data_IF_592190479271
#
_entry.id   IF_592190479271
#
_cell.length_a   1.000
_cell.length_b   1.000
_cell.length_c   1.000
_cell.angle_alpha   90.00
_cell.angle_beta   90.00
_cell.angle_gamma   90.00
#
_symmetry.space_group_name_H-M   'P 1'
#
loop_
_entity.id
_entity.type
_entity.pdbx_description
1 polymer ?
#
# COMPACT_ATOMS: atom_id res chain seq x y z
N UNK A 1 30.75 -6.19 -18.26
CA UNK A 1 29.57 -5.45 -19.00
C UNK A 1 28.33 -6.19 -20.20
N UNK A 2 28.26 -7.19 -20.38
CA UNK A 2 27.66 -8.33 -21.44
C UNK A 2 26.41 -8.82 -20.69
N UNK A 3 26.62 -8.91 -19.46
CA UNK A 3 25.74 -9.26 -18.40
C UNK A 3 24.81 -8.56 -18.06
N UNK A 4 24.90 -7.18 -17.54
CA UNK A 4 24.15 -6.04 -17.33
C UNK A 4 23.17 -5.85 -18.74
N UNK A 5 23.67 -5.85 -19.61
CA UNK A 5 23.06 -6.05 -21.14
C UNK A 5 22.04 -6.79 -21.48
N UNK A 6 22.52 -7.88 -20.69
CA UNK A 6 21.22 -9.41 -21.34
C UNK A 6 20.20 -9.24 -19.93
N UNK A 7 20.56 -8.65 -18.77
CA UNK A 7 19.64 -8.57 -17.73
C UNK A 7 19.04 -8.18 -17.69
N UNK A 8 19.59 -6.43 -18.52
CA UNK A 8 18.34 -5.40 -19.12
C UNK A 8 17.71 -5.60 -20.65
N UNK A 9 18.25 -6.67 -21.08
CA UNK A 9 17.30 -6.39 -22.56
C UNK A 9 15.93 -8.04 -22.37
N UNK A 10 16.29 -8.92 -21.04
CA UNK A 10 15.52 -9.89 -20.52
C UNK A 10 14.16 -9.17 -19.47
N UNK A 11 14.62 -8.13 -18.79
CA UNK A 11 14.01 -7.15 -17.91
C UNK A 11 12.72 -6.27 -19.39
N UNK A 12 13.44 -5.96 -20.28
CA UNK A 12 12.38 -4.92 -21.08
C UNK A 12 12.16 -6.25 -21.88
N UNK A 13 12.21 -7.00 -22.55
CA UNK A 13 11.03 -8.39 -22.90
C UNK A 13 10.02 -8.90 -21.87
N UNK A 14 10.68 -8.91 -20.74
CA UNK A 14 9.76 -9.06 -19.91
C UNK A 14 8.34 -7.83 -19.38
N UNK A 15 8.89 -6.70 -20.20
CA UNK A 15 8.39 -5.64 -19.59
C UNK A 15 7.11 -5.57 -21.31
N UNK A 16 7.59 -6.06 -21.79
CA UNK A 16 6.39 -6.20 -23.37
C UNK A 16 5.95 -7.56 -22.77
N UNK A 17 5.94 -8.66 -22.37
CA UNK A 17 5.32 -9.26 -21.37
C UNK A 17 4.10 -8.92 -20.69
N UNK A 18 4.63 -8.35 -19.65
CA UNK A 18 3.51 -7.77 -18.66
C UNK A 18 2.40 -6.32 -19.95
N UNK A 19 2.82 -6.35 -20.71
CA UNK A 19 2.16 -5.50 -21.20
C UNK A 19 0.96 -6.05 -22.34
N UNK A 20 0.78 -7.67 -21.78
CA UNK A 20 -0.36 -8.35 -22.78
C UNK A 20 -0.83 -9.76 -21.57
N UNK A 21 -0.76 -9.43 -20.36
CA UNK A 21 -0.99 -9.93 -19.41
C UNK A 21 -2.01 -9.26 -18.24
N UNK A 22 -3.46 -9.32 -18.93
CA UNK A 22 -4.51 -8.48 -18.55
C UNK A 22 -4.99 -7.41 -18.82
N UNK A 23 -5.31 -7.69 -20.41
CA UNK A 23 -6.72 -6.87 -20.89
C UNK A 23 -7.61 -7.85 -21.59
N UNK A 24 -8.44 -7.58 -20.46
CA UNK A 24 -9.79 -8.46 -21.19
C UNK A 24 -10.44 -7.09 -20.72
N UNK A 25 -10.81 -6.45 -21.95
CA UNK A 25 -11.76 -5.55 -22.50
C UNK A 25 -12.82 -6.04 -22.75
N UNK A 26 -13.61 -5.79 -21.44
CA UNK A 26 -15.68 -5.59 -21.31
C UNK A 26 -16.47 -4.82 -22.27
N UNK A 27 -16.47 -5.87 -23.31
CA UNK A 27 -17.06 -5.16 -24.43
C UNK A 27 -18.42 -4.24 -24.62
N UNK A 28 -18.94 -3.40 -23.69
CA UNK A 28 -19.42 -2.75 -23.43
C UNK A 28 -18.96 -1.41 -22.40
N UNK A 29 -17.74 -1.15 -21.79
CA UNK A 29 -17.35 -0.22 -21.47
C UNK A 29 -15.63 -0.06 -21.09
N UNK A 30 -15.09 -0.65 -21.88
CA UNK A 30 -13.72 -0.59 -22.16
C UNK A 30 -12.50 -0.05 -21.44
N UNK A 31 -12.92 -0.61 -19.70
CA UNK A 31 -12.30 -0.51 -18.60
C UNK A 31 -11.38 -1.82 -18.08
N UNK A 32 -10.22 -2.03 -17.68
CA UNK A 32 -8.87 -2.76 -16.83
C UNK A 32 -9.58 -2.88 -15.04
N UNK A 33 -10.41 -3.82 -15.15
CA UNK A 33 -10.61 -3.86 -13.51
C UNK A 33 -9.21 -5.06 -12.82
N UNK A 34 -8.99 -3.82 -11.95
CA UNK A 34 -7.93 -4.38 -11.10
C UNK A 34 -8.53 -5.01 -9.87
N UNK A 35 -8.37 -6.33 -9.54
CA UNK A 35 -9.28 -6.71 -8.34
C UNK A 35 -8.03 -7.28 -7.24
N UNK A 36 -8.22 -6.71 -6.71
CA UNK A 36 -7.59 -7.24 -5.05
C UNK A 36 -8.52 -7.30 -4.03
N UNK A 37 -7.80 -8.79 -3.58
CA UNK A 37 -8.98 -9.72 -3.00
C UNK A 37 -8.74 -9.47 -1.23
N UNK A 38 -9.78 -8.03 -1.34
CA UNK A 38 -10.14 -7.60 0.25
C UNK A 38 -11.98 -8.30 0.57
N UNK A 39 -12.57 -9.42 0.77
CA UNK A 39 -13.66 -9.29 1.39
C UNK A 39 -14.83 -8.74 0.45
N UNK A 40 -15.10 -8.51 -0.70
CA UNK A 40 -16.29 -8.21 -1.70
C UNK A 40 -17.58 -8.42 -0.83
N UNK A 41 -17.51 -8.81 0.43
CA UNK A 41 -19.02 -9.54 0.63
C UNK A 41 -19.89 -8.50 1.90
N UNK A 42 -19.40 -7.48 2.11
CA UNK A 42 -19.63 -6.52 3.20
C UNK A 42 -20.31 -5.23 2.60
N UNK A 43 -19.67 -4.65 1.84
CA UNK A 43 -19.95 -3.34 0.33
C UNK A 43 -20.65 -3.01 -0.23
N UNK A 44 -20.97 -4.39 -1.00
CA UNK A 44 -21.87 -4.83 -2.13
C UNK A 44 -23.14 -5.11 -1.91
N UNK A 45 -24.21 -4.98 -1.82
CA UNK A 45 -25.44 -5.42 -1.42
C UNK A 45 -26.13 -4.75 -2.38
N UNK A 46 -26.12 -3.85 -3.42
CA UNK A 46 -26.87 -3.35 -4.01
C UNK A 46 -26.84 -3.52 -5.77
N UNK A 47 -26.45 -4.56 -5.97
CA UNK A 47 -25.94 -4.52 -7.35
C UNK A 47 -25.92 -6.30 -7.67
N UNK A 48 -25.93 -7.23 -6.90
CA UNK A 48 -26.54 -8.59 -7.22
C UNK A 48 -27.38 -8.86 -7.79
N UNK A 49 -28.40 -7.96 -8.35
CA UNK A 49 -29.98 -8.40 -9.07
C UNK A 49 -29.73 -8.37 -10.69
N UNK A 50 -28.61 -7.88 -11.36
CA UNK A 50 -28.39 -7.89 -12.87
C UNK A 50 -27.33 -8.63 -13.56
N UNK A 51 -26.69 -9.21 -12.52
CA UNK A 51 -25.70 -10.29 -13.58
C UNK A 51 -25.48 -11.75 -13.27
N UNK A 52 -26.73 -12.43 -13.22
CA UNK A 52 -26.60 -13.84 -13.81
C UNK A 52 -26.91 -14.56 -14.46
N UNK A 53 -25.89 -14.77 -15.76
CA UNK A 53 -26.29 -15.28 -17.11
C UNK A 53 -25.28 -15.46 -17.92
N UNK A 54 -24.61 -16.64 -18.32
CA UNK A 54 -23.74 -16.85 -19.12
C UNK A 54 -22.73 -16.49 -19.50
N UNK A 55 -21.22 -17.22 -19.19
CA UNK A 55 -20.41 -17.34 -19.98
C UNK A 55 -19.07 -18.13 -19.71
N UNK A 56 -18.19 -18.84 -20.26
CA UNK A 56 -17.36 -20.07 -19.90
C UNK A 56 -15.62 -20.35 -19.04
N UNK A 57 -15.90 -21.05 -18.67
CA UNK A 57 -14.14 -21.43 -17.77
C UNK A 57 -13.45 -21.55 -19.47
N UNK A 58 -12.13 -20.66 -19.25
CA UNK A 58 -11.16 -21.20 -20.04
C UNK A 58 -9.84 -21.21 -18.87
N UNK A 59 -8.88 -22.11 -19.45
CA UNK A 59 -7.79 -22.34 -18.32
C UNK A 59 -6.43 -21.92 -18.66
N UNK A 60 -5.54 -21.66 -17.82
CA UNK A 60 -4.12 -21.37 -17.85
C UNK A 60 -3.79 -20.08 -16.83
N UNK A 61 -3.94 -21.03 -15.77
CA UNK A 61 -2.40 -20.79 -14.78
C UNK A 61 -2.88 -22.13 -13.22
N UNK A 62 -2.23 -22.88 -13.53
CA UNK A 62 -2.09 -24.26 -13.25
C UNK A 62 -1.96 -25.21 -12.14
N UNK A 63 -0.98 -24.22 -11.58
CA UNK A 63 0.01 -25.00 -10.38
C UNK A 63 -0.10 -23.81 -8.56
N UNK A 64 0.02 -22.88 -8.72
CA UNK A 64 0.38 -21.96 -7.67
C UNK A 64 -1.10 -21.13 -7.36
N UNK A 65 -1.58 -21.23 -7.94
CA UNK A 65 -3.42 -21.04 -7.60
C UNK A 65 -4.40 -22.30 -7.39
N UNK A 66 -3.62 -23.90 -7.93
CA UNK A 66 -4.40 -24.81 -7.36
C UNK A 66 -3.86 -25.18 -6.02
N UNK A 67 -2.30 -24.40 -5.77
CA UNK A 67 -1.66 -24.80 -4.41
C UNK A 67 -1.87 -24.51 -3.35
N UNK A 68 -1.75 -23.04 -3.64
CA UNK A 68 -2.71 -21.73 -2.66
C UNK A 68 -4.29 -22.46 -2.28
N UNK A 69 -5.29 -22.79 -3.65
CA UNK A 69 -6.96 -23.04 -2.81
C UNK A 69 -6.57 -24.98 -2.75
N UNK A 70 -5.80 -25.66 -3.17
CA UNK A 70 -5.66 -26.86 -2.50
C UNK A 70 -5.15 -26.59 -0.40
N UNK A 71 -4.21 -26.05 -0.54
CA UNK A 71 -4.07 -25.41 0.37
C UNK A 71 -4.48 -25.09 1.77
N UNK A 72 -5.67 -24.01 1.15
CA UNK A 72 -6.61 -23.41 1.66
C UNK A 72 -8.04 -24.39 2.12
N UNK A 73 -8.40 -25.49 1.18
CA UNK A 73 -9.40 -26.06 0.95
C UNK A 73 -8.68 -27.75 1.78
N UNK A 74 -7.45 -28.06 1.82
CA UNK A 74 -7.15 -29.27 3.50
C UNK A 74 -7.34 -28.79 4.81
N UNK A 75 -7.21 -27.51 5.01
CA UNK A 75 -7.33 -26.91 6.19
C UNK A 75 -9.01 -26.90 6.82
N UNK A 76 -9.74 -26.96 5.69
CA UNK A 76 -11.33 -26.32 5.96
C UNK A 76 -12.06 -27.60 6.77
N UNK A 77 -11.58 -28.79 5.88
CA UNK A 77 -12.08 -30.39 6.51
C UNK A 77 -11.91 -30.69 7.92
N UNK A 78 -10.32 -30.69 8.51
CA UNK A 78 -9.93 -31.38 9.62
C UNK A 78 -9.98 -30.15 11.12
N UNK A 79 -10.23 -28.65 10.80
CA UNK A 79 -10.22 -28.25 11.74
C UNK A 79 -11.69 -27.37 12.17
N UNK A 80 -12.46 -28.43 11.84
CA UNK A 80 -13.95 -27.48 11.57
C UNK A 80 -14.31 -28.53 11.93
N UNK A 81 -14.68 -29.92 12.10
CA UNK A 81 -15.46 -30.75 13.12
C UNK A 81 -15.74 -30.80 14.30
N UNK A 82 -14.60 -30.56 15.22
CA UNK A 82 -14.13 -30.57 17.02
C UNK A 82 -15.07 -28.93 16.93
N UNK A 83 -14.53 -27.67 16.36
CA UNK A 83 -14.66 -26.65 17.06
C UNK A 83 -15.86 -25.85 16.90
N UNK A 84 -16.74 -26.66 15.65
CA UNK A 84 -18.13 -26.31 15.21
C UNK A 84 -18.95 -26.61 16.08
N UNK A 85 -18.77 -27.97 16.92
CA UNK A 85 -19.77 -27.70 17.84
C UNK A 85 -19.76 -27.62 19.02
N UNK A 86 -18.65 -26.46 19.40
CA UNK A 86 -18.92 -26.07 20.85
C UNK A 86 -19.28 -24.65 20.95
N UNK A 87 -19.32 -24.06 19.41
CA UNK A 87 -19.58 -22.21 19.87
C UNK A 87 -20.73 -22.05 19.13
N UNK A 88 -21.93 -22.78 18.94
CA UNK A 88 -22.77 -22.37 18.00
C UNK A 88 -24.34 -21.58 18.68
N UNK A 89 -23.91 -21.22 19.55
CA UNK A 89 -25.21 -20.11 20.43
C UNK A 89 -25.20 -18.81 20.50
N UNK A 90 -24.31 -17.78 19.75
CA UNK A 90 -24.26 -16.26 19.63
C UNK A 90 -25.00 -15.81 18.15
N UNK A 91 -25.83 -16.08 17.71
CA UNK A 91 -26.30 -15.63 16.40
C UNK A 91 -27.07 -14.53 16.67
N UNK A 92 -27.23 -13.42 16.09
CA UNK A 92 -28.21 -12.03 16.29
C UNK A 92 -29.09 -12.17 14.70
N UNK A 93 -30.42 -11.68 14.71
CA UNK A 93 -31.25 -11.68 13.87
C UNK A 93 -30.75 -11.18 13.02
N UNK A 94 -30.23 -9.50 13.07
CA UNK A 94 -29.89 -8.40 12.29
C UNK A 94 -28.82 -8.98 11.41
N UNK A 95 -27.72 -9.66 11.83
CA UNK A 95 -26.39 -10.11 11.01
C UNK A 95 -27.17 -10.66 9.65
N UNK A 96 -26.23 -10.42 8.88
CA UNK A 96 -26.27 -11.20 7.26
C UNK A 96 -25.19 -12.57 7.02
N UNK A 97 -24.74 -13.19 7.86
CA UNK A 97 -23.89 -14.05 7.97
C UNK A 97 -24.09 -14.89 8.24
N UNK A 98 -24.25 -16.27 8.01
CA UNK A 98 -24.50 -17.31 7.51
C UNK A 98 -24.06 -18.38 9.23
N UNK A 99 -23.01 -18.31 9.31
CA UNK A 99 -22.39 -18.95 10.86
C UNK A 99 -22.23 -18.11 12.09
N UNK A 100 -21.87 -18.53 12.91
CA UNK A 100 -21.73 -17.79 14.30
C UNK A 100 -20.94 -16.08 14.61
N UNK A 101 -21.54 -15.03 15.05
CA UNK A 101 -20.81 -14.09 14.99
C UNK A 101 -19.51 -13.93 15.32
N UNK A 102 -19.11 -14.93 16.34
CA UNK A 102 -17.68 -15.26 16.79
C UNK A 102 -16.96 -15.64 15.66
N UNK A 103 -17.58 -16.62 14.86
CA UNK A 103 -16.32 -17.69 14.38
C UNK A 103 -16.44 -16.27 12.47
N UNK A 104 -17.44 -15.12 12.52
CA UNK A 104 -17.18 -14.84 11.84
C UNK A 104 -15.97 -13.91 12.25
N UNK A 105 -15.93 -12.92 13.43
CA UNK A 105 -14.67 -11.91 13.63
C UNK A 105 -13.26 -13.29 13.58
N UNK A 106 -13.39 -13.99 14.46
CA UNK A 106 -12.07 -14.61 14.13
C UNK A 106 -11.86 -15.33 12.86
N UNK A 107 -12.60 -16.00 11.65
CA UNK A 107 -12.30 -16.06 10.40
C UNK A 107 -11.72 -14.27 9.97
N UNK A 108 -12.30 -12.79 10.27
CA UNK A 108 -11.86 -12.25 9.96
C UNK A 108 -10.43 -11.29 10.57
N UNK A 109 -9.95 -12.24 11.95
CA UNK A 109 -8.42 -11.90 12.10
C UNK A 109 -8.05 -13.25 11.19
N UNK A 110 -8.05 -14.52 11.10
CA UNK A 110 -7.21 -15.75 11.33
C UNK A 110 -6.59 -15.32 9.72
N UNK A 111 -7.38 -15.46 8.70
CA UNK A 111 -7.04 -15.46 7.10
C UNK A 111 -5.83 -13.96 6.55
N UNK A 112 -6.51 -12.85 6.75
CA UNK A 112 -5.44 -11.86 6.84
C UNK A 112 -4.53 -11.83 7.55
N UNK A 113 -4.30 -12.35 8.87
CA UNK A 113 -3.23 -12.54 10.30
C UNK A 113 -2.15 -13.44 9.21
N UNK A 114 -2.52 -14.50 9.16
CA UNK A 114 -1.82 -15.58 8.11
C UNK A 114 -1.73 -14.90 6.50
N UNK A 115 -2.00 -14.62 6.00
CA UNK A 115 -1.74 -14.02 4.51
C UNK A 115 -0.47 -12.94 4.81
N UNK A 116 -0.82 -12.23 6.32
CA UNK A 116 0.11 -11.24 6.48
C UNK A 116 2.18 -11.94 7.10
N UNK A 117 1.97 -12.84 8.23
CA UNK A 117 2.69 -14.02 8.78
C UNK A 117 3.86 -14.29 7.46
N UNK A 118 3.07 -15.68 6.17
CA UNK A 118 3.50 -15.53 5.32
C UNK A 118 4.12 -15.11 4.40
N UNK A 119 3.61 -13.45 4.05
CA UNK A 119 4.25 -12.57 3.19
C UNK A 119 5.53 -12.30 3.54
N UNK A 120 5.68 -11.85 5.36
CA UNK A 120 6.35 -10.92 5.64
C UNK A 120 7.98 -12.76 5.78
N UNK A 121 7.54 -13.49 6.18
CA UNK A 121 8.55 -14.41 6.25
C UNK A 121 9.03 -14.85 5.16
N UNK A 122 8.11 -15.12 3.87
CA UNK A 122 8.36 -15.13 2.41
C UNK A 122 9.56 -14.26 2.22
N UNK A 123 9.40 -13.41 2.24
CA UNK A 123 9.90 -12.31 1.98
C UNK A 123 11.54 -12.35 2.55
N UNK A 124 11.51 -12.45 3.92
CA UNK A 124 12.82 -12.55 4.33
C UNK A 124 13.34 -14.09 4.19
N UNK A 125 13.07 -14.80 4.15
CA UNK A 125 13.30 -16.49 3.67
C UNK A 125 13.97 -15.97 2.47
N UNK A 126 13.70 -15.34 1.25
CA UNK A 126 14.55 -14.75 -0.03
C UNK A 126 15.30 -14.30 0.11
N UNK A 127 15.67 -12.98 1.07
CA UNK A 127 16.98 -13.24 1.43
C UNK A 127 17.91 -13.33 2.17
N UNK A 128 17.95 -14.35 2.46
CA UNK A 128 18.54 -15.27 2.97
C UNK A 128 19.06 -16.62 2.50
N UNK A 129 19.33 -16.99 0.83
CA UNK A 129 18.65 -17.77 0.05
C UNK A 129 20.46 -19.00 0.29
N UNK A 130 21.18 -19.13 1.18
CA UNK A 130 22.54 -19.75 1.73
C UNK A 130 22.62 -19.73 3.20
N UNK A 131 22.47 -19.10 3.87
CA UNK A 131 22.55 -19.68 5.22
C UNK A 131 21.41 -20.06 6.44
N UNK A 132 20.11 -20.44 5.24
CA UNK A 132 18.80 -20.72 6.18
C UNK A 132 18.66 -21.93 5.82
N UNK A 133 19.30 -23.00 5.35
CA UNK A 133 18.71 -24.04 4.96
C UNK A 133 20.24 -25.00 6.10
N UNK A 134 20.90 -24.52 5.89
CA UNK A 134 22.16 -25.33 7.47
C UNK A 134 21.66 -24.85 8.55
N UNK A 135 20.82 -24.11 9.51
CA UNK A 135 20.29 -24.15 10.62
C UNK A 135 18.67 -23.99 10.81
N UNK A 136 18.06 -24.65 10.59
CA UNK A 136 16.43 -24.56 11.04
C UNK A 136 15.93 -24.05 12.08
N UNK A 137 17.22 -24.24 13.15
CA UNK A 137 16.46 -23.13 14.64
C UNK A 137 16.35 -21.53 14.25
N UNK A 138 17.42 -20.86 13.49
CA UNK A 138 17.18 -19.80 12.83
C UNK A 138 16.11 -19.29 12.30
N UNK A 139 15.51 -20.18 11.71
CA UNK A 139 14.21 -20.10 11.56
C UNK A 139 12.89 -19.83 12.15
N UNK A 140 13.36 -20.89 13.21
CA UNK A 140 11.90 -20.24 14.12
C UNK A 140 12.24 -19.28 15.03
N UNK A 141 13.56 -19.27 14.93
CA UNK A 141 13.70 -17.53 15.70
C UNK A 141 13.44 -16.58 14.91
N UNK A 142 13.49 -16.47 13.31
CA UNK A 142 13.32 -15.43 12.27
C UNK A 142 11.99 -15.59 12.31
N UNK A 143 11.13 -16.65 12.48
CA UNK A 143 9.50 -16.82 12.27
C UNK A 143 8.88 -15.91 13.32
N UNK A 144 9.68 -16.14 14.51
CA UNK A 144 8.74 -15.46 16.03
C UNK A 144 9.36 -14.16 16.23
N UNK A 145 10.02 -13.61 15.51
CA UNK A 145 10.38 -12.08 15.35
C UNK A 145 9.57 -11.37 15.19
N UNK A 146 9.21 -10.42 16.72
CA UNK A 146 7.94 -9.77 16.83
C UNK A 146 7.50 -8.47 15.58
N UNK A 147 8.77 -8.28 14.85
CA UNK A 147 8.00 -7.47 13.54
C UNK A 147 7.45 -8.73 12.67
N UNK A 148 7.24 -9.61 12.05
CA UNK A 148 7.02 -10.38 11.36
C UNK A 148 5.38 -10.77 11.64
N UNK A 149 5.24 -10.88 13.51
CA UNK A 149 3.86 -11.21 13.99
C UNK A 149 3.45 -10.05 13.96
N UNK A 150 3.89 -8.86 14.06
CA UNK A 150 3.24 -7.57 14.34
C UNK A 150 2.40 -6.68 12.94
N UNK A 151 3.20 -7.66 11.72
CA UNK A 151 2.13 -7.03 10.34
C UNK A 151 0.74 -7.99 10.30
N UNK A 152 1.79 -9.12 11.00
CA UNK A 152 -0.30 -9.99 10.67
C UNK A 152 -0.85 -9.74 12.01
N UNK A 153 -0.54 -9.62 12.91
CA UNK A 153 -1.56 -8.32 14.00
C UNK A 153 -2.26 -7.59 13.32
N UNK A 154 -1.66 -6.86 13.23
CA UNK A 154 -2.10 -5.36 12.32
C UNK A 154 -3.21 -5.63 11.21
N UNK A 155 -3.13 -6.70 10.15
CA UNK A 155 -3.81 -7.58 9.46
C UNK A 155 -5.48 -7.69 10.17
N UNK A 156 -5.09 -9.00 11.08
CA UNK A 156 -5.68 -9.51 11.37
C UNK A 156 -6.36 -8.63 12.28
N UNK A 157 -6.52 -8.16 13.61
CA UNK A 157 -7.12 -6.61 14.27
C UNK A 157 -7.67 -5.94 13.44
N UNK A 158 -7.20 -5.38 12.49
CA UNK A 158 -7.85 -4.26 11.40
C UNK A 158 -9.08 -5.16 11.03
N UNK A 159 -8.83 -6.13 10.67
CA UNK A 159 -10.00 -6.80 10.13
C UNK A 159 -11.04 -7.56 10.82
N UNK A 160 -10.53 -8.26 11.70
CA UNK A 160 -11.49 -8.72 13.12
C UNK A 160 -12.08 -7.29 13.70
N UNK A 161 -11.60 -6.42 14.41
CA UNK A 161 -12.20 -4.85 14.55
C UNK A 161 -13.13 -4.15 13.87
N UNK A 162 -13.16 -4.58 12.56
CA UNK A 162 -13.98 -3.90 11.58
C UNK A 162 -15.01 -5.00 11.48
N UNK A 163 -15.25 -6.16 11.78
CA UNK A 163 -16.52 -6.93 11.84
C UNK A 163 -17.13 -6.72 12.95
N UNK A 164 -16.55 -6.83 14.27
CA UNK A 164 -16.39 -6.50 15.34
C UNK A 164 -17.70 -5.85 15.98
N UNK A 165 -17.00 -4.47 15.50
CA UNK A 165 -18.04 -3.37 15.59
C UNK A 165 -19.21 -3.23 14.77
N UNK A 166 -19.10 -3.58 13.38
CA UNK A 166 -20.44 -3.76 12.81
C UNK A 166 -21.31 -4.96 13.40
N UNK A 167 -21.13 -5.98 13.75
CA UNK A 167 -21.33 -7.01 14.28
C UNK A 167 -22.50 -6.46 15.70
N UNK A 168 -21.00 -5.49 16.92
CA UNK A 168 -21.84 -4.62 17.91
C UNK A 168 -22.65 -3.74 17.44
N UNK A 169 -22.57 -2.72 16.95
CA UNK A 169 -23.72 -1.97 16.36
C UNK A 169 -24.84 -2.57 15.63
N UNK A 170 -24.83 -3.56 14.87
CA UNK A 170 -26.14 -4.22 14.43
C UNK A 170 -26.51 -4.90 15.69
N UNK A 171 -25.93 -5.31 16.53
CA UNK A 171 -27.28 -6.03 18.02
C UNK A 171 -27.50 -4.63 18.60
N UNK A 172 -27.05 -3.83 18.79
CA UNK A 172 -27.77 -2.27 19.23
C UNK A 172 -28.65 -1.92 19.04
N UNK A 173 -28.68 -1.60 17.07
CA UNK A 173 -29.48 -0.87 16.73
C UNK A 173 -30.55 -1.82 15.56
N UNK A 174 -30.38 -2.96 15.96
CA UNK A 174 -30.94 -4.17 15.06
C UNK A 174 -31.51 -3.54 13.94
N UNK A 175 -30.70 -2.75 13.26
CA UNK A 175 -30.53 -2.40 11.64
C UNK A 175 -29.39 -2.30 11.14
N UNK A 176 -29.12 -2.99 9.40
CA UNK A 176 -27.94 -2.62 9.06
C UNK A 176 -27.47 -1.38 8.24
N UNK A 177 -27.15 -0.57 8.38
CA UNK A 177 -26.66 0.82 7.92
C UNK A 177 -25.33 0.65 7.32
N UNK A 178 -25.49 1.42 6.32
CA UNK A 178 -23.59 1.42 5.53
C UNK A 178 -22.86 2.48 6.70
N UNK A 179 -23.45 3.28 7.16
CA UNK A 179 -22.48 4.70 8.24
C UNK A 179 -22.13 3.66 9.20
N UNK A 180 -22.23 2.57 9.92
CA UNK A 180 -21.75 1.55 10.37
C UNK A 180 -20.15 1.24 9.71
N UNK A 181 -19.83 1.40 9.00
CA UNK A 181 -18.64 1.16 8.42
C UNK A 181 -17.77 2.54 8.89
N UNK A 182 -17.90 3.65 8.96
CA UNK A 182 -17.00 4.82 9.71
C UNK A 182 -16.62 4.34 10.83
N UNK A 183 -17.41 4.26 12.00
CA UNK A 183 -16.71 4.00 13.00
C UNK A 183 -15.76 2.37 13.23
N UNK A 184 -16.42 1.67 12.42
CA UNK A 184 -15.72 0.39 12.33
C UNK A 184 -14.19 0.66 12.08
N UNK A 185 -14.02 1.32 10.69
CA UNK A 185 -12.45 1.39 10.08
C UNK A 185 -12.04 2.12 10.77
N UNK A 186 -12.61 3.71 11.56
CA UNK A 186 -11.63 4.45 12.72
C UNK A 186 -11.13 3.31 13.44
N UNK A 187 -11.84 2.92 14.58
CA UNK A 187 -11.14 1.98 15.42
C UNK A 187 -10.51 0.71 14.98
N UNK A 188 -10.78 0.23 13.62
CA UNK A 188 -9.71 -0.90 12.89
C UNK A 188 -8.75 0.42 12.77
N UNK A 189 -8.22 1.26 12.32
CA UNK A 189 -7.03 1.90 12.01
C UNK A 189 -6.14 1.96 13.34
N UNK A 190 -6.38 2.15 14.63
CA UNK A 190 -5.96 2.36 15.86
C UNK A 190 -4.84 1.21 16.05
N UNK A 191 -4.88 -0.01 15.33
CA UNK A 191 -4.64 -1.84 14.91
C UNK A 191 -2.83 -1.13 14.53
N UNK A 192 -3.27 -0.02 13.43
CA UNK A 192 -2.09 0.55 12.98
C UNK A 192 -0.50 1.00 13.49
N UNK A 193 -1.16 1.05 15.12
CA UNK A 193 0.27 1.03 16.09
C UNK A 193 0.85 0.03 16.53
N UNK A 194 0.63 -1.35 16.21
CA UNK A 194 0.83 -2.11 16.59
C UNK A 194 2.35 -1.95 15.28
N UNK A 195 2.08 -1.90 14.06
CA UNK A 195 3.11 -1.72 13.27
C UNK A 195 3.15 -0.72 12.36
N UNK A 196 3.74 0.56 13.07
CA UNK A 196 4.31 1.60 12.32
C UNK A 196 5.28 1.45 11.48
N UNK A 197 4.74 2.03 10.34
CA UNK A 197 5.69 2.28 9.06
C UNK A 197 5.07 3.17 8.42
N UNK A 198 5.55 4.58 8.27
CA UNK A 198 5.10 5.27 7.46
C UNK A 198 4.87 5.40 5.66
N UNK A 199 5.67 4.16 5.46
CA UNK A 199 5.28 3.25 4.53
C UNK A 199 4.20 3.06 3.73
N UNK A 200 3.84 1.89 5.12
CA UNK A 200 2.71 1.03 4.92
C UNK A 200 1.33 2.18 4.95
N UNK A 201 1.99 2.56 6.28
CA UNK A 201 0.25 3.98 6.27
C UNK A 201 0.12 4.54 4.72
N UNK A 202 1.41 5.21 4.39
CA UNK A 202 1.19 5.76 3.46
C UNK A 202 0.36 4.96 2.01
N UNK A 203 0.96 3.91 1.71
CA UNK A 203 0.30 3.15 0.84
C UNK A 203 -1.33 2.59 1.06
N UNK A 204 -1.77 2.74 2.32
CA UNK A 204 -3.06 2.15 2.28
C UNK A 204 -3.62 3.61 2.33
N UNK A 205 -3.40 4.33 3.02
CA UNK A 205 -4.16 5.74 2.28
C UNK A 205 -4.26 6.28 1.41
N UNK A 206 -3.48 5.81 -0.17
CA UNK A 206 -3.01 5.92 -1.23
C UNK A 206 -4.14 5.12 -1.78
N UNK A 207 -4.35 3.91 -1.41
CA UNK A 207 -5.28 2.57 -1.96
C UNK A 207 -6.55 2.81 -1.31
N UNK A 208 -6.78 3.67 -0.61
CA UNK A 208 -8.48 3.66 -0.04
C UNK A 208 -8.81 5.23 -0.95
N UNK A 209 -7.86 5.87 -1.03
CA UNK A 209 -8.10 7.10 -1.84
C UNK A 209 -8.46 6.45 -3.19
N UNK A 210 -7.45 5.74 -3.45
CA UNK A 210 -7.74 5.00 -5.36
C UNK A 210 -9.44 4.80 -5.29
N UNK A 211 -9.34 3.82 -4.39
CA UNK A 211 -10.78 2.79 -3.61
C UNK A 211 -11.76 3.51 -3.55
N UNK A 212 -11.33 4.94 -2.79
CA UNK A 212 -12.83 5.87 -2.65
C UNK A 212 -13.19 6.72 -3.83
N UNK A 213 -12.10 7.04 -4.65
CA UNK A 213 -12.55 7.68 -5.78
C UNK A 213 -13.17 6.75 -6.98
N UNK A 214 -12.80 5.64 -7.23
CA UNK A 214 -13.36 4.42 -7.93
C UNK A 214 -14.83 4.24 -7.46
N UNK A 215 -15.26 3.91 -5.94
CA UNK A 215 -16.30 3.67 -5.54
C UNK A 215 -17.31 5.25 -5.99
N UNK A 216 -16.82 6.75 -5.48
CA UNK A 216 -17.50 7.58 -5.72
C UNK A 216 -17.76 7.92 -7.58
N UNK A 217 -16.94 7.21 -8.25
CA UNK A 217 -16.92 7.19 -9.87
C UNK A 217 -18.64 6.23 -10.20
N UNK A 218 -18.53 5.19 -9.66
CA UNK A 218 -19.61 3.82 -9.86
C UNK A 218 -20.38 4.64 -9.15
N UNK A 219 -20.82 5.65 -8.18
CA UNK A 219 -21.93 6.08 -8.11
C UNK A 219 -22.45 7.41 -8.75
N UNK A 220 -21.65 7.85 -9.71
CA UNK A 220 -21.57 9.11 -10.24
C UNK A 220 -22.02 9.99 -9.69
N UNK A 221 -21.21 10.23 -8.54
CA UNK A 221 -21.06 11.42 -7.83
C UNK A 221 -19.82 12.33 -8.05
N UNK A 222 -18.80 11.70 -9.16
CA UNK A 222 -17.27 11.96 -9.14
C UNK A 222 -17.55 12.42 -10.89
N UNK A 223 -17.10 13.59 -11.44
CA UNK A 223 -16.75 13.66 -12.74
C UNK A 223 -15.73 12.51 -12.91
N UNK A 224 -15.55 11.94 -14.55
CA UNK A 224 -14.63 11.45 -14.84
C UNK A 224 -13.14 12.26 -15.55
N UNK A 225 -12.55 12.60 -14.85
CA UNK A 225 -11.18 13.58 -15.66
C UNK A 225 -10.30 12.46 -16.26
N UNK A 226 -9.90 12.71 -17.96
CA UNK A 226 -9.26 11.63 -18.47
C UNK A 226 -8.02 11.64 -18.19
N UNK A 227 -7.25 12.56 -17.93
CA UNK A 227 -6.09 13.07 -17.67
C UNK A 227 -5.68 12.90 -15.78
N UNK A 228 -6.33 12.10 -15.19
CA UNK A 228 -5.85 12.07 -13.65
C UNK A 228 -4.90 11.75 -13.11
N UNK A 229 -4.32 10.54 -13.78
CA UNK A 229 -2.90 9.60 -13.59
C UNK A 229 -2.11 10.69 -13.87
N UNK A 230 -1.97 11.26 -14.94
CA UNK A 230 -0.47 11.85 -15.71
C UNK A 230 -0.17 13.24 -14.57
N UNK A 231 -1.58 14.23 -14.36
CA UNK A 231 -1.57 15.04 -13.63
C UNK A 231 -1.43 14.99 -12.04
N UNK A 232 -2.19 14.11 -11.76
CA UNK A 232 -1.46 14.09 -10.59
C UNK A 232 -0.23 13.43 -9.90
N UNK A 233 0.59 12.48 -11.09
CA UNK A 233 1.87 12.30 -11.19
C UNK A 233 2.90 13.31 -11.24
N UNK A 234 2.59 14.24 -12.26
CA UNK A 234 3.50 16.01 -12.51
C UNK A 234 3.13 16.70 -11.21
N UNK A 235 2.15 17.00 -10.74
CA UNK A 235 2.11 17.87 -9.81
C UNK A 235 2.77 16.99 -8.19
N UNK A 236 2.97 15.56 -8.03
CA UNK A 236 3.56 14.53 -7.21
C UNK A 236 5.27 15.04 -7.41
N UNK A 237 5.71 14.82 -8.44
CA UNK A 237 7.22 15.09 -8.80
C UNK A 237 7.30 16.45 -9.07
N UNK A 238 6.76 17.70 -9.09
CA UNK A 238 6.29 19.22 -9.09
C UNK A 238 6.49 19.45 -7.55
N UNK A 239 6.16 18.65 -6.00
CA UNK A 239 6.27 18.79 -5.32
C UNK A 239 7.69 18.39 -4.42
N UNK A 240 7.98 17.05 -4.99
CA UNK A 240 9.06 16.46 -4.85
C UNK A 240 9.99 17.41 -5.05
N UNK A 241 10.44 17.73 -6.11
CA UNK A 241 11.18 18.59 -6.86
C UNK A 241 11.71 20.00 -5.98
N UNK A 242 10.60 20.76 -5.57
CA UNK A 242 10.18 21.51 -4.92
C UNK A 242 11.17 21.40 -3.61
N UNK A 243 10.49 20.67 -2.94
CA UNK A 243 11.03 19.76 -1.27
C UNK A 243 12.45 19.57 -1.38
N UNK A 244 12.70 18.98 -2.58
CA UNK A 244 14.22 18.69 -2.90
C UNK A 244 14.97 20.05 -2.90
N UNK A 245 14.62 20.87 -3.07
CA UNK A 245 15.58 22.06 -3.08
C UNK A 245 15.13 23.12 -2.08
N UNK A 246 14.16 23.06 -1.43
CA UNK A 246 13.78 24.13 -1.10
C UNK A 246 14.13 23.87 0.50
N UNK A 247 13.85 22.28 1.10
CA UNK A 247 14.31 21.74 2.24
C UNK A 247 14.27 20.34 2.31
N UNK A 248 15.95 20.35 1.76
CA UNK A 248 16.38 18.89 1.17
C UNK A 248 16.40 17.59 2.15
N UNK A 249 16.75 18.31 3.35
CA UNK A 249 17.15 17.85 5.23
C UNK A 249 15.38 17.05 5.50
N UNK A 250 14.50 17.71 4.98
CA UNK A 250 12.81 16.74 5.59
C UNK A 250 13.10 15.80 4.60
N UNK A 251 13.65 15.54 3.30
CA UNK A 251 13.56 14.38 2.66
C UNK A 251 14.14 12.86 2.86
N UNK A 252 13.55 11.99 2.86
CA UNK A 252 13.53 10.78 2.91
C UNK A 252 15.05 10.64 1.94
N UNK A 253 16.32 10.01 2.73
CA UNK A 253 17.37 10.43 1.99
C UNK A 253 17.63 9.72 0.60
N UNK A 254 16.92 7.99 0.98
CA UNK A 254 16.39 7.16 -0.96
C UNK A 254 15.99 8.17 -1.85
N UNK A 255 14.79 9.00 -1.66
CA UNK A 255 14.51 9.98 -2.51
C UNK A 255 15.45 10.84 -2.99
N UNK A 256 15.98 11.68 -1.97
CA UNK A 256 17.28 12.44 -2.39
C UNK A 256 18.27 12.02 -3.38
N UNK A 257 18.93 10.71 -2.74
CA UNK A 257 19.96 10.08 -3.80
C UNK A 257 19.17 9.95 -4.85
N UNK A 258 17.81 9.70 -5.23
CA UNK A 258 17.19 9.36 -6.54
C UNK A 258 16.91 10.83 -7.16
N UNK A 259 16.75 11.94 -6.67
CA UNK A 259 16.58 12.89 -7.30
C UNK A 259 17.56 13.16 -7.94
N UNK A 260 19.42 13.30 -6.96
CA UNK A 260 20.20 13.60 -7.25
C UNK A 260 20.95 13.04 -8.67
N UNK A 261 20.42 11.45 -8.76
CA UNK A 261 20.61 10.69 -9.85
C UNK A 261 20.44 11.13 -11.10
N UNK A 262 18.62 11.11 -10.87
CA UNK A 262 17.67 11.54 -11.96
C UNK A 262 18.55 13.72 -12.40
N UNK A 263 19.04 14.13 -11.41
CA UNK A 263 19.03 14.99 -12.05
C UNK A 263 20.82 15.61 -12.55
N UNK A 264 21.74 14.48 -12.48
CA UNK A 264 23.10 14.77 -12.96
C UNK A 264 23.44 15.65 -11.97
N UNK A 265 23.67 15.29 -10.83
CA UNK A 265 24.01 16.05 -9.30
C UNK A 265 24.07 17.61 -9.63
N UNK A 266 22.83 17.93 -10.11
CA UNK A 266 22.54 19.45 -10.53
C UNK A 266 22.19 20.11 -9.02
N UNK A 267 20.91 19.28 -8.63
CA UNK A 267 20.61 19.99 -7.47
C UNK A 267 21.51 20.16 -6.14
N UNK A 268 22.52 19.73 -5.93
CA UNK A 268 23.47 19.55 -5.23
C UNK A 268 24.64 21.58 -5.97
N UNK A 269 24.57 21.61 -6.97
CA UNK A 269 24.99 22.40 -7.43
C UNK A 269 23.90 23.92 -7.18
N UNK A 270 23.14 23.60 -6.78
CA UNK A 270 22.00 24.95 -6.09
C UNK A 270 22.58 25.38 -4.95
N UNK A 271 22.76 26.73 -4.83
CA UNK A 271 23.12 27.68 -4.30
C UNK A 271 22.10 27.22 -2.84
N UNK A 272 22.22 26.48 -1.76
CA UNK A 272 21.22 26.28 -0.59
C UNK A 272 21.08 27.47 0.29
N UNK A 273 22.33 27.96 0.43
CA UNK A 273 22.50 28.93 1.37
C UNK A 273 21.80 30.67 0.84
N UNK A 274 21.71 30.49 -0.08
CA UNK A 274 20.73 31.46 -0.60
C UNK A 274 19.23 31.37 -0.15
N UNK A 275 18.90 30.05 -0.53
CA UNK A 275 17.44 29.99 -0.14
C UNK A 275 17.07 29.79 1.38
N UNK A 276 18.34 29.89 2.31
CA UNK A 276 17.52 30.39 3.85
C UNK A 276 16.93 31.81 4.21
N UNK A 277 17.55 32.52 3.07
CA UNK A 277 16.31 34.27 3.29
C UNK A 277 14.73 33.89 3.36
N UNK A 278 14.47 32.78 2.68
CA UNK A 278 12.74 32.02 2.77
C UNK A 278 12.70 31.48 4.11
N UNK A 279 13.57 31.53 5.05
CA UNK A 279 13.12 30.57 6.31
C UNK A 279 13.41 29.19 6.19
N UNK A 280 13.55 28.64 5.21
CA UNK A 280 13.74 26.93 4.55
C UNK A 280 14.96 26.25 4.98
N UNK A 281 15.85 27.09 5.99
CA UNK A 281 16.94 25.99 6.48
C UNK A 281 17.59 24.97 5.34
N UNK A 282 17.84 25.53 4.24
CA UNK A 282 18.48 24.14 2.92
C UNK A 282 19.41 24.41 3.02
N UNK A 283 20.09 25.03 3.84
CA UNK A 283 21.72 24.85 4.11
C UNK A 283 22.13 23.85 5.00
N UNK A 284 21.01 23.27 5.77
CA UNK A 284 21.49 22.54 7.01
C UNK A 284 22.41 20.52 6.08
N UNK A 285 21.73 20.47 5.23
CA UNK A 285 22.35 19.03 4.34
C UNK A 285 23.89 19.47 3.55
N UNK A 286 23.59 20.84 3.49
CA UNK A 286 25.38 21.31 2.76
C UNK A 286 25.96 23.23 3.75
N UNK A 287 26.61 22.45 4.28
CA UNK A 287 26.92 23.51 5.26
C UNK A 287 28.18 24.16 4.57
N UNK A 288 29.06 23.57 3.46
CA UNK A 288 30.79 23.85 3.08
C UNK A 288 30.11 24.13 1.75
N UNK A 289 28.70 24.62 1.12
CA UNK A 289 28.68 24.31 -0.37
C UNK A 289 28.35 26.08 -1.05
N UNK A 290 29.68 27.10 -0.68
CA UNK A 290 29.30 28.61 -1.39
C UNK A 290 29.71 28.49 -2.43
N UNK A 291 29.16 28.59 -3.49
CA UNK A 291 29.51 28.37 -5.27
C UNK A 291 30.84 29.96 -5.30
N UNK A 292 31.30 29.86 -6.21
CA UNK A 292 32.33 31.44 -6.04
C UNK A 292 31.42 31.80 -7.30
N UNK A 293 30.93 33.05 -7.21
CA UNK A 293 29.85 34.17 -7.59
C UNK A 293 31.06 34.91 -8.37
N UNK A 294 30.24 35.17 -10.00
CA UNK A 294 31.18 35.97 -10.81
C UNK A 294 30.06 37.43 -10.44
N UNK A 295 31.13 38.60 -9.98
CA UNK A 295 30.10 39.92 -9.46
C UNK A 295 29.80 40.25 -10.86
N UNK A 296 30.36 39.99 -11.89
CA UNK A 296 29.53 40.37 -13.38
C UNK A 296 28.32 40.27 -13.80
N UNK A 297 28.20 38.97 -13.14
CA UNK A 297 26.21 38.78 -13.67
C UNK A 297 25.47 38.77 -12.49
N UNK A 298 26.03 38.95 -11.11
CA UNK A 298 25.25 39.00 -10.24
C UNK A 298 24.44 40.55 -9.93
N UNK A 299 23.38 40.83 -9.22
CA UNK A 299 22.76 42.62 -9.30
C UNK A 299 23.40 42.89 -8.12
N UNK A 300 22.98 44.44 -8.34
CA UNK A 300 23.97 45.14 -6.78
C UNK A 300 22.90 45.15 -5.64
N UNK A 301 21.47 44.99 -5.89
CA UNK A 301 20.79 45.13 -4.79
C UNK A 301 21.29 43.51 -3.82
N UNK A 302 21.67 42.41 -4.72
CA UNK A 302 22.15 41.08 -4.20
C UNK A 302 23.44 41.36 -4.07
N UNK A 303 24.35 42.22 -4.21
CA UNK A 303 25.85 42.36 -3.89
C UNK A 303 25.66 42.91 -2.26
N UNK A 304 24.42 44.32 -2.25
CA UNK A 304 24.28 45.19 -1.13
C UNK A 304 24.07 44.11 -0.26
N UNK A 305 22.82 43.42 -0.70
CA UNK A 305 21.63 43.11 0.79
C UNK A 305 22.66 41.57 1.25
N UNK A 306 22.77 41.12 0.20
CA UNK A 306 23.76 39.43 0.62
C UNK A 306 25.41 39.01 0.78
N UNK A 307 25.72 39.42 0.13
CA UNK A 307 26.95 39.22 0.40
C UNK A 307 27.96 40.15 1.13
N UNK A 308 27.18 41.40 1.59
CA UNK A 308 27.99 42.15 2.66
C UNK A 308 28.22 41.60 3.92
N UNK A 309 26.65 40.80 3.98
CA UNK A 309 26.22 40.17 5.63
C UNK A 309 27.02 38.93 5.63
N UNK A 310 28.15 38.51 4.53
CA UNK A 310 28.03 36.91 4.38
C UNK A 310 29.84 36.81 4.64
N UNK A 311 30.61 38.36 4.63
CA UNK A 311 31.85 38.88 4.86
C UNK A 311 32.49 38.49 6.11
N UNK A 312 31.58 38.35 6.84
CA UNK A 312 32.10 38.26 8.81
C UNK A 312 31.75 36.57 9.11
#
# INVERSE_FOLDING_TARGET
MRLIFSIISKFLSHRNRWRKIGHFEDPNTGRPDVWFVLGDNEARQNTKSYQKKNLPSSGGNSLLERAVSRGMRLKEEVGTSLLQRMWSTIRHSSCTHDYSCILYCLQGFLRPFLIGFVALSASRCLSFEKKLISDPSKLFSLLSEKRNLSLGLFLGGFGATFRIINCLLRWFFGKDRASYAIPAALLGGLFMKFYPSSTISLYLMWKTMEKGYLIGLEKGALPHIKCFTPLLYSVSSALLCHVAVMEAHNLKPAYFKFLTKMTHNRINQVNHHFLDIFGTQSSKLFPDSWPELDHRYTSRIFQECVLLWLIH
#
